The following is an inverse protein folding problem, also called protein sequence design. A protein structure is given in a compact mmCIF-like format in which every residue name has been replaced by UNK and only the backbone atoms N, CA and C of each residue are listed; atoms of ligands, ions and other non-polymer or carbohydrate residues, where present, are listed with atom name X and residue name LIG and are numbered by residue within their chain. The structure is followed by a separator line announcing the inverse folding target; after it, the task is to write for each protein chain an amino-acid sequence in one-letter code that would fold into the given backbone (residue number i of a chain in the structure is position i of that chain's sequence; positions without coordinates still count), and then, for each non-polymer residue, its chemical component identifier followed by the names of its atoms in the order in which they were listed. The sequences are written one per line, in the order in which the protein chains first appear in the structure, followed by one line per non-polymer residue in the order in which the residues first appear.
data_IF_150455194530
#
_entry.id   IF_150455194530
#
_cell.length_a   1.000
_cell.length_b   1.000
_cell.length_c   1.000
_cell.angle_alpha   90.00
_cell.angle_beta   90.00
_cell.angle_gamma   90.00
#
_symmetry.space_group_name_H-M   'P 1'
#
loop_
_entity.id
_entity.type
_entity.pdbx_description
1 polymer ?
#
# COMPACT_ATOMS: atom_id res chain seq x y z
N UNK A 1 -1.79 13.25 12.41
CA UNK A 1 -0.27 13.12 11.56
C UNK A 1 0.06 11.71 10.23
N UNK A 2 -0.64 10.68 10.98
CA UNK A 2 -1.73 9.55 9.91
C UNK A 2 -2.72 10.53 9.05
N UNK A 3 -3.13 11.41 9.15
CA UNK A 3 -4.48 11.72 8.52
C UNK A 3 -4.15 12.11 6.72
N UNK A 4 -2.59 12.81 6.55
CA UNK A 4 -2.72 13.49 5.28
C UNK A 4 -2.97 11.84 3.59
N UNK A 5 -2.57 11.53 3.71
CA UNK A 5 -2.45 9.89 3.08
C UNK A 5 -4.06 10.15 2.74
N UNK A 6 -4.08 9.71 3.96
CA UNK A 6 -6.13 9.60 3.89
C UNK A 6 -6.90 10.60 3.21
N UNK A 7 -6.91 11.69 4.15
CA UNK A 7 -7.65 13.34 3.24
C UNK A 7 -7.27 13.10 1.42
N UNK A 8 -6.46 12.80 1.46
CA UNK A 8 -5.17 12.87 0.11
C UNK A 8 -5.93 12.36 -1.11
N UNK A 9 -5.92 10.82 -0.50
CA UNK A 9 -5.88 9.60 -1.68
C UNK A 9 -7.29 8.89 -1.10
N UNK A 10 -8.28 9.11 0.09
CA UNK A 10 -9.19 8.27 0.35
C UNK A 10 -10.45 7.94 -0.97
N UNK A 11 -10.66 8.90 -1.60
CA UNK A 11 -11.69 9.25 -2.76
C UNK A 11 -10.93 8.22 -3.62
N UNK A 12 -9.95 8.24 -4.03
CA UNK A 12 -9.58 7.27 -5.35
C UNK A 12 -9.57 5.87 -4.85
N UNK A 13 -9.97 5.64 -3.36
CA UNK A 13 -9.80 3.99 -3.10
C UNK A 13 -11.09 3.48 -2.84
N UNK A 14 -10.92 1.90 -3.01
CA UNK A 14 -12.15 1.06 -2.58
C UNK A 14 -12.22 0.99 -1.63
N UNK A 15 -13.07 1.03 -0.97
CA UNK A 15 -12.66 0.86 0.64
C UNK A 15 -13.60 -0.66 1.20
N UNK A 16 -12.73 -1.67 1.49
CA UNK A 16 -13.24 -2.47 2.10
C UNK A 16 -12.85 -3.11 3.86
N UNK A 17 -13.57 -3.41 4.61
CA UNK A 17 -13.53 -3.82 6.04
C UNK A 17 -12.52 -2.55 6.43
N UNK A 18 -12.66 -1.47 5.92
CA UNK A 18 -11.71 -0.02 6.98
C UNK A 18 -10.67 0.06 6.23
N UNK A 19 -10.22 -1.22 4.91
CA UNK A 19 -9.23 -1.11 4.45
C UNK A 19 -9.17 0.23 3.08
N UNK A 20 -8.01 0.80 2.83
CA UNK A 20 -7.72 0.91 1.02
C UNK A 20 -7.44 0.86 0.11
N UNK A 21 -8.73 0.04 -0.73
CA UNK A 21 -7.55 -0.59 -1.97
C UNK A 21 -7.92 0.38 -3.11
N UNK A 22 -6.01 0.19 -3.58
CA UNK A 22 -5.67 1.71 -4.71
C UNK A 22 -5.92 0.87 -6.08
N UNK A 23 -5.92 0.94 -7.46
CA UNK A 23 -5.16 0.97 -8.44
C UNK A 23 -4.11 0.73 -8.54
N UNK A 24 -3.27 0.48 -9.12
CA UNK A 24 -1.78 0.32 -9.33
C UNK A 24 -1.46 2.42 -9.83
N UNK A 25 -2.09 2.78 -10.36
CA UNK A 25 -1.62 4.18 -10.67
C UNK A 25 -1.80 5.08 -9.37
N UNK A 26 -2.83 4.92 -8.23
CA UNK A 26 -3.08 5.33 -7.17
C UNK A 26 -2.24 4.82 -6.17
N UNK A 27 -1.67 3.62 -6.02
CA UNK A 27 -0.71 2.94 -4.88
C UNK A 27 0.64 3.78 -5.19
N UNK A 28 1.03 3.61 -6.21
CA UNK A 28 2.76 4.35 -6.68
C UNK A 28 2.16 5.84 -6.15
N UNK A 29 1.42 6.40 -5.98
CA UNK A 29 1.30 7.90 -5.90
C UNK A 29 1.43 8.10 -4.16
N UNK A 30 0.47 7.33 -4.08
CA UNK A 30 0.71 6.65 -2.54
C UNK A 30 2.18 6.36 -1.57
N UNK A 31 2.86 5.25 -2.24
CA UNK A 31 3.64 5.53 -2.09
C UNK A 31 4.86 6.42 -2.00
N UNK A 32 5.01 7.24 -3.59
CA UNK A 32 5.53 8.00 -3.07
C UNK A 32 5.19 9.38 -2.85
N UNK A 33 4.73 9.71 -2.37
CA UNK A 33 3.54 10.81 -0.75
C UNK A 33 3.98 10.26 0.30
N UNK A 34 4.43 8.91 0.37
CA UNK A 34 4.78 7.94 2.20
C UNK A 34 5.97 8.31 2.02
N UNK A 35 6.96 8.16 0.78
CA UNK A 35 8.25 8.36 0.98
C UNK A 35 8.76 9.89 1.41
N UNK A 36 8.21 10.87 0.36
CA UNK A 36 8.03 12.19 0.75
C UNK A 36 7.97 12.72 2.33
N UNK A 37 7.23 12.02 3.08
CA UNK A 37 6.57 12.27 4.41
C UNK A 37 7.74 11.52 5.53
N UNK A 38 8.98 10.90 4.94
CA UNK A 38 9.63 9.92 5.45
C UNK A 38 9.34 8.44 6.17
N UNK A 39 7.83 8.09 5.48
CA UNK A 39 7.49 6.92 6.35
C UNK A 39 7.92 5.78 5.82
N UNK A 40 8.35 5.44 7.04
CA UNK A 40 8.67 3.72 6.54
C UNK A 40 7.66 2.88 6.25
N UNK A 41 7.79 2.25 5.46
CA UNK A 41 6.87 1.39 4.22
C UNK A 41 7.15 0.03 4.80
N UNK A 42 6.35 -1.04 5.56
CA UNK A 42 6.09 -2.51 5.82
C UNK A 42 6.09 -3.31 4.45
N UNK A 43 5.19 -2.78 3.53
CA UNK A 43 5.17 -3.42 2.09
C UNK A 43 4.14 -3.09 1.37
N UNK A 44 4.41 -3.31 0.16
CA UNK A 44 3.05 -3.08 -0.80
C UNK A 44 2.77 -4.44 -0.75
N UNK A 45 1.06 -4.83 -0.33
CA UNK A 45 0.26 -5.87 -0.46
C UNK A 45 -0.82 -5.56 -1.95
N UNK A 46 -0.49 -6.94 -2.48
CA UNK A 46 -1.50 -6.76 -4.17
C UNK A 46 -2.73 -8.03 -4.01
N UNK A 47 -3.92 -7.26 -4.21
CA UNK A 47 -5.12 -8.02 -4.09
C UNK A 47 -5.59 -8.16 -5.36
N UNK A 48 -6.31 -9.27 -5.41
CA UNK A 48 -7.56 -9.32 -6.68
C UNK A 48 -8.65 -8.96 -5.99
N UNK A 49 -9.43 -8.55 -6.48
CA UNK A 49 -10.93 -7.55 -5.97
C UNK A 49 -11.71 -7.82 -6.96
N UNK A 50 -13.01 -7.92 -6.73
CA UNK A 50 -14.27 -8.39 -7.58
C UNK A 50 -15.17 -8.14 -6.79
N UNK A 51 -16.50 -7.90 -7.49
CA UNK A 51 -17.87 -7.78 -6.61
C UNK A 51 -17.64 -8.69 -5.52
N UNK A 52 -17.51 -9.94 -5.48
CA UNK A 52 -17.75 -10.97 -4.33
C UNK A 52 -16.33 -11.06 -3.61
N UNK A 53 -15.28 -10.93 -4.17
CA UNK A 53 -14.11 -11.60 -3.44
C UNK A 53 -13.03 -10.72 -3.44
N UNK A 54 -12.22 -10.44 -2.80
CA UNK A 54 -10.82 -9.92 -2.23
C UNK A 54 -10.04 -10.34 -1.12
N UNK A 55 -8.89 -11.02 -2.67
CA UNK A 55 -7.84 -12.30 -2.57
C UNK A 55 -6.48 -11.91 -2.68
N UNK A 56 -5.30 -11.78 -1.36
CA UNK A 56 -4.59 -11.50 -1.41
C UNK A 56 -3.57 -12.00 -3.22
N UNK A 57 -2.62 -11.21 -3.22
CA UNK A 57 -1.69 -11.83 -5.03
C UNK A 57 -0.21 -11.89 -4.26
N UNK A 58 0.00 -12.77 -3.34
CA UNK A 58 1.42 -12.77 -3.12
C UNK A 58 2.52 -12.96 -4.20
N UNK A 59 2.37 -13.12 -4.78
CA UNK A 59 3.31 -13.02 -6.00
C UNK A 59 3.66 -11.62 -6.33
N UNK A 60 2.77 -10.59 -6.18
CA UNK A 60 2.76 -9.28 -6.95
C UNK A 60 2.70 -8.43 -5.37
N UNK A 61 3.23 -9.14 -4.25
CA UNK A 61 3.21 -8.31 -2.86
C UNK A 61 4.85 -8.28 -2.25
N UNK A 62 5.26 -7.23 -2.18
CA UNK A 62 6.42 -6.90 -1.73
C UNK A 62 6.42 -6.85 0.06
N UNK A 63 7.58 -7.49 0.36
CA UNK A 63 7.28 -7.00 2.18
C UNK A 63 8.65 -6.88 2.34
N UNK A 64 8.71 -5.65 2.84
CA UNK A 64 10.02 -4.77 3.51
C UNK A 64 10.86 -4.79 4.17
N UNK A 65 9.56 -5.72 5.28
CA UNK A 65 10.05 -5.81 6.79
C UNK A 65 11.23 -6.40 7.15
N UNK A 66 11.50 -7.31 6.03
CA UNK A 66 12.78 -7.99 5.88
C UNK A 66 14.05 -7.89 4.87
N UNK A 67 14.43 -6.38 4.33
CA UNK A 67 15.11 -5.78 3.57
C UNK A 67 16.07 -5.39 4.37
N UNK A 68 15.70 -4.90 6.18
CA UNK A 68 16.62 -3.77 6.74
C UNK A 68 17.85 -4.72 7.52
N UNK A 69 17.90 -6.23 7.20
CA UNK A 69 18.85 -7.52 7.33
C UNK A 69 20.23 -7.65 6.61
N UNK A 70 19.87 -7.15 5.31
CA UNK A 70 20.55 -7.33 4.22
C UNK A 70 21.39 -6.61 3.54
N UNK A 71 21.68 -5.22 4.27
CA UNK A 71 22.59 -3.79 4.22
C UNK A 71 23.42 -3.74 4.95
N UNK A 72 24.29 -4.83 5.20
CA UNK A 72 25.48 -4.86 6.67
C UNK A 72 26.47 -5.76 5.89
N UNK A 73 26.49 -6.80 4.96
CA UNK A 73 27.61 -6.75 3.89
C UNK A 73 28.43 -5.83 3.23
#
# INVERSE_FOLDING_TARGET
MKDIIKEEFSNRAIIRGGQHYYNTSDALSVVKKARELGWKMIGIYAFRITDEITEPNDKESVDFAYESERVKN
#
